data_IF_477160444025
#
_entry.id   IF_477160444025
#
_cell.length_a   1.000
_cell.length_b   1.000
_cell.length_c   1.000
_cell.angle_alpha   90.00
_cell.angle_beta   90.00
_cell.angle_gamma   90.00
#
_symmetry.space_group_name_H-M   'P 1'
#
loop_
_entity.id
_entity.type
_entity.pdbx_description
1 polymer ?
#
# COMPACT_ATOMS: atom_id res chain seq x y z
N UNK A 1 -5.23 13.18 -8.23
CA UNK A 1 -4.57 14.51 -8.43
C UNK A 1 -3.20 14.39 -8.52
N UNK A 2 -2.71 15.10 -10.04
CA UNK A 2 -1.32 14.88 -10.73
C UNK A 2 -0.69 15.43 -9.93
N UNK A 3 0.63 15.18 -9.11
CA UNK A 3 1.62 15.68 -8.70
C UNK A 3 2.39 16.37 -10.06
N UNK A 4 2.10 17.49 -10.05
CA UNK A 4 2.66 18.64 -10.97
C UNK A 4 4.01 18.87 -10.47
N UNK A 5 4.75 18.46 -10.17
CA UNK A 5 6.27 19.04 -9.29
C UNK A 5 7.21 18.15 -10.06
N UNK A 6 8.12 18.71 -11.00
CA UNK A 6 8.95 18.58 -11.99
C UNK A 6 10.36 17.41 -10.71
N UNK A 7 10.37 16.41 -11.37
CA UNK A 7 11.77 15.90 -10.16
C UNK A 7 12.50 16.61 -10.15
N UNK A 8 13.35 17.34 -8.97
CA UNK A 8 14.52 18.28 -8.67
C UNK A 8 15.71 17.59 -9.58
N UNK A 9 16.77 18.14 -10.69
CA UNK A 9 17.67 17.76 -11.08
C UNK A 9 19.06 17.31 -10.19
N UNK A 10 19.82 17.10 -10.65
CA UNK A 10 20.85 16.93 -9.99
C UNK A 10 21.77 18.05 -9.00
N UNK A 11 21.74 19.19 -9.53
CA UNK A 11 21.98 19.95 -9.79
C UNK A 11 21.70 20.77 -8.73
N UNK A 12 20.21 21.08 -8.93
CA UNK A 12 19.44 21.27 -8.11
C UNK A 12 19.24 20.89 -6.37
N UNK A 13 19.32 19.22 -6.38
CA UNK A 13 19.58 18.66 -5.59
C UNK A 13 20.25 19.02 -4.41
N UNK A 14 22.09 19.13 -5.26
CA UNK A 14 23.24 19.56 -4.75
C UNK A 14 22.99 20.95 -4.09
N UNK A 15 22.26 21.94 -4.43
CA UNK A 15 21.91 23.34 -3.48
C UNK A 15 20.62 23.23 -2.29
N UNK A 16 20.06 21.86 -2.69
CA UNK A 16 19.09 22.16 -1.58
C UNK A 16 20.03 22.25 0.17
N UNK A 17 19.22 22.36 0.98
CA UNK A 17 19.55 22.23 2.10
C UNK A 17 19.52 20.94 2.74
N UNK A 18 20.07 20.83 4.61
CA UNK A 18 20.25 19.38 5.11
C UNK A 18 18.78 19.48 5.20
N UNK A 19 18.56 20.34 5.49
CA UNK A 19 16.77 19.95 5.72
C UNK A 19 15.76 19.99 5.05
N UNK A 20 15.84 20.59 3.66
CA UNK A 20 15.22 20.28 2.59
C UNK A 20 15.48 19.01 2.30
N UNK A 21 16.67 18.03 2.09
CA UNK A 21 16.64 16.72 1.51
C UNK A 21 16.10 15.96 2.65
N UNK A 22 16.09 16.46 3.77
CA UNK A 22 15.78 15.16 5.25
C UNK A 22 13.94 15.09 5.10
N UNK A 23 13.50 16.44 4.96
CA UNK A 23 11.64 16.77 4.58
C UNK A 23 11.49 15.59 2.90
N UNK A 24 12.21 15.59 2.09
CA UNK A 24 11.96 15.20 1.01
C UNK A 24 12.36 13.19 0.97
N UNK A 25 13.08 12.91 2.01
CA UNK A 25 13.47 11.71 1.94
C UNK A 25 12.50 11.22 3.10
N UNK A 26 11.25 11.65 3.85
CA UNK A 26 10.44 11.41 5.06
C UNK A 26 9.45 11.56 3.98
N UNK A 27 8.72 11.99 3.34
CA UNK A 27 7.96 12.40 2.25
C UNK A 27 7.98 11.06 1.21
N UNK A 28 8.97 10.81 0.76
CA UNK A 28 9.69 9.24 0.34
C UNK A 28 9.12 8.17 0.89
N UNK A 29 9.34 8.12 2.29
CA UNK A 29 9.38 7.19 3.09
C UNK A 29 7.55 6.69 3.31
N UNK A 30 6.90 7.97 3.69
CA UNK A 30 5.50 7.76 3.77
C UNK A 30 4.90 7.19 2.24
N UNK A 31 5.70 7.87 1.15
CA UNK A 31 4.76 7.20 0.00
C UNK A 31 5.41 6.07 -0.07
N UNK A 32 6.32 5.80 0.35
CA UNK A 32 6.97 3.70 0.06
C UNK A 32 6.06 3.18 1.05
N UNK A 33 5.67 3.60 2.06
CA UNK A 33 4.55 3.14 2.67
C UNK A 33 3.47 2.29 2.63
N UNK A 34 2.74 3.66 1.36
CA UNK A 34 1.63 3.42 1.36
C UNK A 34 1.29 2.14 -0.04
N UNK A 35 2.47 1.81 -0.78
CA UNK A 35 2.43 1.24 -1.83
C UNK A 35 2.98 0.01 -1.89
N UNK A 36 3.80 -0.78 -0.18
CA UNK A 36 4.41 -1.74 0.34
C UNK A 36 3.21 -2.79 0.52
N UNK A 37 3.18 -3.90 0.15
CA UNK A 37 3.21 -5.16 0.44
C UNK A 37 3.18 -5.20 2.02
N UNK A 38 1.73 -5.66 3.10
CA UNK A 38 2.34 -5.67 4.29
C UNK A 38 2.21 -7.32 4.89
N UNK A 39 2.84 -8.09 5.21
CA UNK A 39 2.40 -9.51 5.44
C UNK A 39 1.42 -9.28 6.46
N UNK A 40 0.64 -10.74 6.29
CA UNK A 40 -0.57 -10.49 7.47
C UNK A 40 -0.13 -10.89 8.88
N UNK A 41 1.12 -11.54 8.83
CA UNK A 41 1.86 -11.83 10.26
C UNK A 41 2.78 -10.74 11.13
N UNK A 42 2.59 -9.69 9.89
CA UNK A 42 3.25 -8.19 10.93
C UNK A 42 1.75 -7.60 11.42
N UNK A 43 0.69 -7.59 10.31
CA UNK A 43 -0.27 -6.83 10.90
C UNK A 43 -1.61 -7.09 9.58
N UNK A 44 -2.54 -7.01 10.41
CA UNK A 44 -3.67 -7.18 9.34
C UNK A 44 -4.42 -5.88 9.73
N UNK A 45 -5.13 -5.39 7.93
CA UNK A 45 -5.97 -4.54 7.80
C UNK A 45 -6.76 -3.73 8.83
N UNK A 46 -7.35 -2.46 8.79
CA UNK A 46 -8.53 -2.20 9.93
C UNK A 46 -9.80 -2.76 8.85
N UNK A 47 -10.52 -3.40 9.54
CA UNK A 47 -11.59 -4.07 9.86
C UNK A 47 -12.72 -3.39 8.55
N UNK A 48 -13.19 -4.26 7.73
CA UNK A 48 -14.08 -3.68 6.53
C UNK A 48 -14.07 -2.77 5.70
N UNK A 49 -11.82 -2.32 5.56
CA UNK A 49 -11.49 -1.64 4.39
C UNK A 49 -11.37 -2.78 3.20
N UNK A 50 -11.67 -2.56 2.25
CA UNK A 50 -11.31 -3.15 1.14
C UNK A 50 -9.73 -3.07 1.09
N UNK A 51 -9.21 -3.92 0.68
CA UNK A 51 -7.61 -3.70 0.57
C UNK A 51 -7.16 -4.62 -1.03
N UNK A 52 -5.79 -4.80 -1.19
CA UNK A 52 -5.59 -5.26 -2.11
C UNK A 52 -5.14 -6.85 -1.25
N UNK A 53 -4.88 -7.74 -1.82
CA UNK A 53 -4.18 -9.18 -1.14
C UNK A 53 -3.55 -9.83 -2.29
N UNK A 54 -2.59 -10.63 -2.00
CA UNK A 54 -1.64 -11.57 -2.35
C UNK A 54 -1.77 -12.75 -1.49
N UNK A 55 -1.86 -13.78 -2.42
CA UNK A 55 -1.96 -14.93 -1.93
C UNK A 55 -0.64 -15.98 -2.44
N UNK A 56 -0.69 -16.98 -1.43
CA UNK A 56 0.93 -18.14 -1.50
C UNK A 56 1.10 -18.44 -3.10
N UNK A 57 -0.28 -18.65 -4.10
CA UNK A 57 0.13 -18.92 -5.53
C UNK A 57 0.18 -17.28 -5.95
N UNK A 58 0.25 -16.24 -5.50
CA UNK A 58 0.78 -15.46 -6.72
C UNK A 58 -0.52 -14.76 -6.91
N UNK A 59 -1.84 -15.34 -6.53
CA UNK A 59 -3.20 -14.03 -6.74
C UNK A 59 -3.39 -12.85 -6.20
N UNK A 60 -3.91 -11.84 -7.06
CA UNK A 60 -4.26 -10.36 -6.81
C UNK A 60 -5.57 -10.63 -6.58
N UNK A 61 -6.23 -9.93 -5.54
CA UNK A 61 -7.32 -9.79 -5.68
C UNK A 61 -7.96 -8.61 -4.76
N UNK A 62 -8.64 -8.29 -4.89
CA UNK A 62 -9.70 -7.12 -3.62
C UNK A 62 -10.60 -7.82 -2.75
N UNK A 63 -10.49 -7.78 -1.47
CA UNK A 63 -10.79 -8.49 0.28
C UNK A 63 -11.02 -7.17 0.67
N UNK A 64 -11.41 -8.00 1.93
CA UNK A 64 -11.40 -7.35 3.34
C UNK A 64 -11.43 -7.98 4.53
N UNK A 65 -11.31 -7.77 5.94
CA UNK A 65 -10.88 -8.49 6.83
C UNK A 65 -12.03 -7.80 7.59
N UNK A 66 -12.74 -9.40 8.45
CA UNK A 66 -13.98 -9.15 9.42
C UNK A 66 -13.57 -8.62 10.74
N UNK A 67 -14.97 -7.69 11.13
CA UNK A 67 -14.80 -6.90 12.46
C UNK A 67 -14.09 -8.19 13.21
N UNK A 68 -13.98 -8.08 14.97
CA UNK A 68 -13.60 -8.95 16.03
C UNK A 68 -12.74 -9.46 15.57
N UNK A 69 -11.89 -10.02 14.00
CA UNK A 69 -11.04 -10.52 14.06
C UNK A 69 -11.37 -11.99 13.37
N UNK A 70 -12.48 -11.85 12.98
CA UNK A 70 -13.06 -13.22 12.27
C UNK A 70 -12.38 -13.75 11.00
N UNK A 71 -12.23 -12.68 10.04
CA UNK A 71 -11.85 -13.98 8.53
C UNK A 71 -11.72 -12.85 7.65
N UNK A 72 -11.07 -13.36 6.59
CA UNK A 72 -10.72 -12.52 5.57
C UNK A 72 -12.15 -13.05 4.76
N UNK A 73 -12.97 -11.43 4.23
CA UNK A 73 -13.44 -11.98 2.98
C UNK A 73 -13.23 -11.64 1.41
N UNK A 74 -13.45 -12.78 1.13
CA UNK A 74 -12.73 -12.57 -0.48
C UNK A 74 -13.77 -12.96 -1.58
N UNK A 75 -13.92 -12.31 -2.98
CA UNK A 75 -14.50 -12.63 -4.12
C UNK A 75 -13.38 -12.72 -5.45
N UNK A 76 -13.37 -13.72 -5.74
CA UNK A 76 -13.97 -14.68 -5.91
C UNK A 76 -14.22 -15.93 -4.48
N UNK A 77 -15.22 -16.50 -4.82
CA UNK A 77 -15.36 -17.55 -2.75
C UNK A 77 -14.64 -18.88 -3.00
N UNK A 78 -13.67 -19.15 -4.22
CA UNK A 78 -13.22 -20.35 -4.16
C UNK A 78 -11.48 -20.07 -3.77
N UNK A 79 -11.25 -19.14 -3.36
CA UNK A 79 -9.79 -19.06 -2.94
C UNK A 79 -9.78 -18.88 -1.41
N UNK A 80 -9.06 -19.95 -0.60
CA UNK A 80 -9.00 -20.03 1.08
C UNK A 80 -8.41 -18.91 1.69
N UNK A 81 -9.13 -18.27 2.56
CA UNK A 81 -8.72 -17.36 3.68
C UNK A 81 -7.21 -17.58 4.01
N UNK A 82 -6.87 -18.74 4.68
CA UNK A 82 -5.53 -19.02 4.77
C UNK A 82 -4.06 -19.12 3.71
N UNK A 83 -4.97 -19.17 2.44
CA UNK A 83 -3.82 -18.89 1.56
C UNK A 83 -3.15 -16.71 1.46
N UNK A 84 -4.26 -16.39 1.43
CA UNK A 84 -3.71 -14.98 2.07
C UNK A 84 -2.83 -14.65 2.45
N UNK A 85 -1.18 -14.25 2.62
CA UNK A 85 -0.01 -14.39 2.70
C UNK A 85 0.29 -12.80 3.25
N UNK A 86 0.19 -11.70 2.30
CA UNK A 86 -0.36 -10.58 2.21
C UNK A 86 -1.21 -9.69 1.99
N UNK A 87 -1.41 -7.79 2.06
CA UNK A 87 -2.32 -7.03 1.67
C UNK A 87 -1.81 -5.72 1.62
N UNK A 88 -2.00 -4.73 0.92
CA UNK A 88 -1.42 -3.44 0.79
C UNK A 88 -2.83 -2.09 0.73
N UNK A 89 -3.14 -1.11 0.94
CA UNK A 89 -4.13 -0.41 0.79
C UNK A 89 -4.39 -0.38 -0.97
N UNK A 90 -5.50 -0.24 -1.43
CA UNK A 90 -6.12 -0.23 -2.66
C UNK A 90 -5.36 1.59 -2.98
N UNK A 91 -4.87 1.39 -4.49
CA UNK A 91 -4.52 2.61 -4.91
C UNK A 91 -5.26 3.63 -5.53
N UNK A 92 -5.32 4.66 -4.97
CA UNK A 92 -6.26 5.72 -5.57
C UNK A 92 -7.02 5.42 -6.61
N UNK A 93 -8.43 5.74 -6.95
CA UNK A 93 -8.99 5.40 -7.72
C UNK A 93 -8.51 6.14 -8.94
N UNK A 94 -9.30 5.59 -10.18
CA UNK A 94 -9.04 6.49 -11.05
C UNK A 94 -9.97 7.80 -11.61
N UNK A 95 -9.26 9.19 -11.47
CA UNK A 95 -10.41 10.19 -11.46
C UNK A 95 -10.50 10.25 -13.34
N UNK A 96 -11.89 9.75 -13.01
CA UNK A 96 -12.67 10.33 -14.50
C UNK A 96 -13.27 11.67 -14.45
#
# INVERSE_FOLDING_TARGET
MTLRTPKPTREERAAMTHDELLRSIWLLDEVIELFRWIPVEEQLPKAKEDVLVCTRNGWILIAWYGPNGQKWHVTPTDIKQDDIIAWMPLPEPFNS
#
